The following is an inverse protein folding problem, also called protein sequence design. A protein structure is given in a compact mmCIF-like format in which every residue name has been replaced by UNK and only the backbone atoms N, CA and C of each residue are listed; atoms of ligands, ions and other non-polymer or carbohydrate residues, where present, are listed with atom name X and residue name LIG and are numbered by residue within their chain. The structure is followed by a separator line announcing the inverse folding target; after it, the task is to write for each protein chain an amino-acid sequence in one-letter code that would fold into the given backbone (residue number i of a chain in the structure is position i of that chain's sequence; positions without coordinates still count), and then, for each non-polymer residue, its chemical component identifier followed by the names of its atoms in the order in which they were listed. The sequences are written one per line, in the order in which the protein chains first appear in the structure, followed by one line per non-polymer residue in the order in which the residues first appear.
data_IF_413216385864
#
_entry.id   IF_413216385864
#
_cell.length_a   1.000
_cell.length_b   1.000
_cell.length_c   1.000
_cell.angle_alpha   90.00
_cell.angle_beta   90.00
_cell.angle_gamma   90.00
#
_symmetry.space_group_name_H-M   'P 1'
#
loop_
_entity.id
_entity.type
_entity.pdbx_description
1 polymer ?
#
# COMPACT_ATOMS: atom_id res chain seq x y z
N UNK A 1 9.51 -22.20 11.30
CA UNK A 1 10.05 -20.88 10.45
C UNK A 1 8.66 -19.74 10.11
N UNK A 2 8.62 -19.34 11.36
CA UNK A 2 7.47 -18.30 11.83
C UNK A 2 7.97 -16.96 12.67
N UNK A 3 9.26 -16.50 12.06
CA UNK A 3 9.25 -15.06 12.99
C UNK A 3 10.11 -14.23 11.92
N UNK A 4 9.40 -13.61 10.60
CA UNK A 4 9.57 -12.38 9.84
C UNK A 4 8.50 -12.00 9.58
N UNK A 5 7.21 -12.19 10.09
CA UNK A 5 6.21 -11.71 9.53
C UNK A 5 5.36 -10.49 10.24
N UNK A 6 5.85 -10.04 11.46
CA UNK A 6 5.23 -8.72 12.07
C UNK A 6 6.97 -7.42 12.17
N UNK A 7 7.25 -6.99 11.18
CA UNK A 7 7.64 -5.41 11.32
C UNK A 7 6.83 -4.13 11.52
N UNK A 8 6.49 -4.40 12.76
CA UNK A 8 5.95 -2.76 13.12
C UNK A 8 7.39 -2.12 13.26
N UNK A 9 6.97 -0.59 12.65
CA UNK A 9 7.36 0.66 12.44
C UNK A 9 6.47 2.09 13.28
N UNK A 10 6.69 2.12 14.53
CA UNK A 10 6.09 3.03 15.16
C UNK A 10 6.92 4.18 14.63
N UNK A 11 7.17 5.42 14.46
CA UNK A 11 7.72 6.64 14.79
C UNK A 11 7.16 7.78 14.51
N UNK A 12 7.09 8.64 15.88
CA UNK A 12 6.53 9.18 16.45
C UNK A 12 7.44 9.90 16.39
N UNK A 13 8.60 11.30 16.15
CA UNK A 13 9.10 11.87 16.39
C UNK A 13 8.45 13.48 16.50
N UNK A 14 8.29 13.59 17.20
CA UNK A 14 8.04 15.30 17.92
C UNK A 14 9.33 16.17 17.97
N UNK A 15 9.55 17.05 17.40
CA UNK A 15 10.60 17.67 17.50
C UNK A 15 10.19 19.24 17.23
N UNK A 16 10.28 19.80 18.28
CA UNK A 16 9.93 21.26 18.49
C UNK A 16 11.05 22.24 18.18
N UNK A 17 11.00 23.28 18.29
CA UNK A 17 11.86 24.19 18.00
C UNK A 17 12.88 24.97 16.56
N UNK A 18 12.58 25.79 15.89
CA UNK A 18 12.64 27.14 16.53
C UNK A 18 14.10 27.34 16.01
N UNK A 19 14.33 28.15 14.52
CA UNK A 19 14.23 29.50 14.97
C UNK A 19 14.91 30.66 13.32
N UNK A 20 14.83 30.96 13.33
CA UNK A 20 15.06 32.94 12.25
C UNK A 20 15.19 32.35 10.50
N UNK A 21 14.22 33.36 10.16
CA UNK A 21 14.65 34.22 9.38
C UNK A 21 14.37 34.11 7.52
N UNK A 22 13.72 34.60 6.76
CA UNK A 22 13.94 35.06 5.49
C UNK A 22 12.46 35.46 4.87
N UNK A 23 12.02 36.80 5.27
CA UNK A 23 11.29 38.11 4.70
C UNK A 23 10.76 38.02 3.53
N UNK A 24 9.79 39.10 3.17
CA UNK A 24 8.80 39.27 2.26
C UNK A 24 7.56 38.50 1.70
N UNK A 25 6.61 39.16 2.31
CA UNK A 25 5.36 39.94 1.90
C UNK A 25 4.69 39.51 0.85
N UNK A 26 3.23 39.54 0.42
CA UNK A 26 2.28 40.65 0.73
C UNK A 26 0.86 40.56 1.43
N UNK A 27 0.57 40.90 2.14
CA UNK A 27 -1.55 41.27 2.26
C UNK A 27 -2.04 41.93 3.62
N UNK A 28 -2.32 43.46 3.29
CA UNK A 28 -2.20 44.59 3.80
C UNK A 28 -3.65 44.16 4.86
N UNK A 29 -3.83 43.88 5.88
CA UNK A 29 -4.87 44.75 6.70
C UNK A 29 -4.76 45.02 7.92
N UNK A 30 -3.76 45.89 8.19
CA UNK A 30 -3.96 47.19 9.38
C UNK A 30 -5.82 47.87 9.40
N UNK A 31 -6.36 48.33 10.95
CA UNK A 31 -5.70 48.48 12.00
C UNK A 31 -7.12 47.94 13.03
N UNK A 32 -6.58 48.10 14.04
CA UNK A 32 -5.92 48.67 15.62
C UNK A 32 -5.87 47.36 16.71
N UNK A 33 -5.32 47.35 17.52
CA UNK A 33 -4.24 47.58 18.61
C UNK A 33 -4.92 48.60 19.18
N UNK A 34 -5.03 47.55 20.39
CA UNK A 34 -3.96 48.47 21.38
C UNK A 34 -3.96 47.08 23.00
N UNK A 35 -2.84 46.97 23.51
CA UNK A 35 -2.61 46.16 25.10
C UNK A 35 -2.94 47.38 25.81
N UNK A 36 -3.73 46.67 27.24
CA UNK A 36 -3.08 46.85 28.46
C UNK A 36 -4.29 47.08 29.32
N UNK A 37 -3.46 46.08 30.79
CA UNK A 37 -4.01 45.54 32.06
C UNK A 37 -5.34 46.27 32.24
N UNK A 38 -5.97 45.14 33.45
CA UNK A 38 -6.51 44.92 34.59
C UNK A 38 -6.94 44.12 35.52
N UNK A 39 -6.64 44.01 36.40
CA UNK A 39 -7.82 42.79 37.25
C UNK A 39 -8.99 43.16 37.46
N UNK A 40 -10.22 41.53 37.70
CA UNK A 40 -11.16 41.42 38.82
C UNK A 40 -12.31 42.42 38.25
N UNK A 41 -13.30 41.98 38.67
CA UNK A 41 -14.30 40.58 38.73
C UNK A 41 -15.41 40.40 38.20
N UNK A 42 -16.38 39.14 38.19
CA UNK A 42 -17.61 39.03 37.52
C UNK A 42 -18.46 39.77 37.50
N UNK A 43 -19.05 40.61 36.39
CA UNK A 43 -20.94 40.17 36.44
C UNK A 43 -21.64 39.94 35.34
N UNK A 44 -22.87 39.73 35.75
CA UNK A 44 -23.80 38.88 35.56
C UNK A 44 -25.02 39.27 34.35
N UNK A 45 -25.60 38.72 33.57
CA UNK A 45 -26.96 39.36 33.09
C UNK A 45 -26.68 40.10 31.04
N UNK A 46 -28.02 39.81 30.79
CA UNK A 46 -28.90 38.29 30.51
C UNK A 46 -28.88 38.40 29.44
N UNK A 47 -29.80 36.56 28.96
CA UNK A 47 -30.33 35.98 28.02
C UNK A 47 -31.33 36.91 27.47
N UNK A 48 -31.31 37.14 25.50
CA UNK A 48 -32.66 37.34 25.28
C UNK A 48 -32.94 35.76 24.09
N UNK A 49 -33.93 35.44 23.69
CA UNK A 49 -33.84 34.20 22.93
C UNK A 49 -34.54 34.62 21.97
N UNK A 50 -34.13 33.44 20.55
CA UNK A 50 -34.85 33.04 19.77
C UNK A 50 -34.52 31.96 18.32
N UNK A 51 -34.67 30.77 19.16
CA UNK A 51 -34.77 29.60 17.99
C UNK A 51 -36.27 28.74 17.92
N UNK A 52 -36.54 28.54 16.71
CA UNK A 52 -38.10 28.33 17.07
C UNK A 52 -37.53 26.60 16.46
N UNK A 53 -37.75 26.05 17.67
CA UNK A 53 -37.44 24.76 17.95
C UNK A 53 -38.03 24.21 18.77
N UNK A 54 -39.12 22.99 18.99
CA UNK A 54 -39.63 22.61 20.47
C UNK A 54 -38.61 22.06 21.31
N UNK A 55 -38.43 22.35 22.58
CA UNK A 55 -37.46 21.53 23.09
C UNK A 55 -37.74 20.78 23.73
N UNK A 56 -36.87 19.29 24.00
CA UNK A 56 -36.81 18.23 24.00
C UNK A 56 -37.30 17.99 25.02
N UNK A 57 -38.12 16.72 25.55
CA UNK A 57 -38.61 16.34 27.02
C UNK A 57 -37.48 15.57 27.86
N UNK A 58 -36.11 16.43 28.09
CA UNK A 58 -35.04 16.00 29.17
C UNK A 58 -36.36 15.78 30.67
N UNK A 59 -35.79 15.25 31.49
CA UNK A 59 -36.15 14.77 32.83
C UNK A 59 -37.14 13.76 33.41
N UNK A 60 -37.81 12.96 32.45
CA UNK A 60 -38.22 11.97 32.89
C UNK A 60 -37.48 10.62 33.61
N UNK A 61 -36.14 10.58 33.51
CA UNK A 61 -35.24 9.60 34.31
C UNK A 61 -35.15 9.91 35.81
N UNK A 62 -35.07 11.11 36.02
CA UNK A 62 -35.64 11.41 37.24
C UNK A 62 -36.94 10.52 38.38
N UNK A 63 -37.80 10.82 37.65
CA UNK A 63 -39.14 10.41 38.36
C UNK A 63 -39.21 9.26 38.36
N UNK A 64 -38.87 8.38 37.38
CA UNK A 64 -38.50 6.93 37.02
C UNK A 64 -38.20 6.26 38.77
N UNK A 65 -36.94 6.75 39.33
CA UNK A 65 -36.07 6.27 40.27
C UNK A 65 -37.38 6.47 41.66
N UNK A 66 -37.23 7.77 41.66
CA UNK A 66 -38.26 8.27 43.00
C UNK A 66 -39.93 7.33 43.22
N UNK A 67 -40.41 6.87 41.95
CA UNK A 67 -41.49 6.01 41.73
C UNK A 67 -41.15 4.27 42.14
N UNK A 68 -40.17 4.31 41.44
CA UNK A 68 -40.07 2.20 41.52
C UNK A 68 -39.66 2.17 43.28
N UNK A 69 -38.72 3.47 43.86
CA UNK A 69 -38.52 2.83 45.38
C UNK A 69 -39.53 3.30 46.22
N UNK A 70 -40.70 3.38 45.97
CA UNK A 70 -41.95 3.98 46.47
C UNK A 70 -42.97 2.44 46.33
N UNK A 71 -42.73 1.66 45.13
CA UNK A 71 -43.19 0.60 45.01
C UNK A 71 -42.67 -0.62 45.03
N UNK A 72 -41.48 -0.43 45.36
CA UNK A 72 -40.54 -2.03 46.13
C UNK A 72 -40.41 -2.41 47.35
N UNK A 73 -42.08 -1.65 48.39
CA UNK A 73 -41.41 -1.80 49.63
C UNK A 73 -41.79 -3.31 49.93
N UNK A 74 -43.11 -3.50 49.25
CA UNK A 74 -44.01 -5.05 49.75
C UNK A 74 -43.49 -5.78 48.74
N UNK A 75 -42.29 -6.53 48.38
CA UNK A 75 -41.80 -7.82 47.73
C UNK A 75 -40.79 -8.25 48.31
N UNK A 76 -40.34 -8.04 49.32
CA UNK A 76 -38.64 -7.24 49.46
C UNK A 76 -37.47 -8.82 49.89
N UNK A 77 -38.22 -9.71 49.21
CA UNK A 77 -36.99 -10.77 49.64
C UNK A 77 -36.23 -11.15 48.50
N UNK A 78 -36.67 -11.13 46.97
CA UNK A 78 -36.56 -11.64 46.68
C UNK A 78 -35.06 -10.85 44.97
N UNK A 79 -36.05 -9.55 44.96
CA UNK A 79 -35.86 -8.20 44.40
C UNK A 79 -34.42 -7.60 44.90
N UNK A 80 -34.36 -7.88 46.36
CA UNK A 80 -32.84 -7.58 47.31
C UNK A 80 -31.75 -8.48 47.04
N UNK A 81 -32.13 -9.80 46.51
CA UNK A 81 -31.05 -10.72 46.51
C UNK A 81 -30.58 -10.30 44.56
N UNK A 82 -31.51 -10.33 43.99
CA UNK A 82 -30.86 -9.94 42.69
C UNK A 82 -30.38 -8.44 42.63
N UNK A 83 -30.47 -7.73 43.17
CA UNK A 83 -30.01 -6.11 43.44
C UNK A 83 -28.41 -6.63 43.98
N UNK A 84 -28.53 -7.55 45.29
CA UNK A 84 -26.87 -8.00 45.87
C UNK A 84 -26.54 -8.29 44.39
N UNK A 85 -26.92 -9.56 43.72
CA UNK A 85 -26.14 -10.48 42.09
C UNK A 85 -25.33 -9.52 41.85
N UNK A 86 -26.23 -8.69 41.39
CA UNK A 86 -26.19 -7.81 40.32
C UNK A 86 -24.78 -6.55 40.59
N UNK A 87 -24.69 -6.40 41.92
CA UNK A 87 -23.52 -5.57 42.28
C UNK A 87 -22.51 -6.35 42.74
N UNK A 88 -22.72 -7.38 43.19
CA UNK A 88 -21.05 -8.68 42.90
C UNK A 88 -20.50 -8.54 41.62
N UNK A 89 -21.48 -8.65 40.53
CA UNK A 89 -21.39 -8.87 39.39
C UNK A 89 -20.27 -7.34 38.60
N UNK A 90 -21.12 -6.51 39.33
CA UNK A 90 -20.51 -5.25 38.80
C UNK A 90 -18.56 -5.27 39.44
N UNK A 91 -18.98 -5.81 40.63
CA UNK A 91 -17.56 -5.39 41.31
C UNK A 91 -16.66 -6.42 41.13
N UNK A 92 -17.10 -7.49 40.55
CA UNK A 92 -16.48 -8.45 39.86
C UNK A 92 -15.77 -7.95 38.26
N UNK A 93 -16.55 -7.70 37.68
CA UNK A 93 -16.26 -6.55 36.58
C UNK A 93 -15.08 -5.49 36.60
N UNK A 94 -15.45 -4.60 37.44
CA UNK A 94 -14.49 -3.60 37.75
C UNK A 94 -13.31 -4.42 38.27
N UNK A 95 -12.93 -5.25 39.25
CA UNK A 95 -11.66 -5.82 39.42
C UNK A 95 -11.02 -6.20 38.53
N UNK A 96 -11.79 -7.39 37.53
CA UNK A 96 -11.09 -8.03 36.28
C UNK A 96 -10.57 -6.74 35.48
N UNK A 97 -11.41 -5.91 35.51
CA UNK A 97 -10.58 -4.62 34.18
C UNK A 97 -9.47 -3.34 35.18
N UNK A 98 -9.47 -3.59 36.62
CA UNK A 98 -8.37 -3.22 37.04
C UNK A 98 -7.29 -4.25 37.06
N UNK A 99 -7.52 -5.66 36.93
CA UNK A 99 -6.12 -6.59 37.16
C UNK A 99 -5.65 -6.60 35.36
N UNK A 100 -6.89 -6.29 34.62
CA UNK A 100 -6.17 -6.17 33.28
C UNK A 100 -5.08 -4.54 32.72
N UNK A 101 -5.98 -3.45 33.51
CA UNK A 101 -5.17 -2.15 33.03
C UNK A 101 -3.92 -2.48 33.91
N UNK A 102 -4.04 -2.84 35.40
CA UNK A 102 -2.41 -3.14 35.73
C UNK A 102 -1.75 -4.21 35.06
N UNK A 103 -1.93 -5.16 34.31
CA UNK A 103 -0.98 -5.82 33.23
C UNK A 103 -0.74 -4.97 32.53
N UNK A 104 -1.48 -4.01 31.91
CA UNK A 104 -1.39 -3.39 30.84
C UNK A 104 0.10 -2.26 31.06
N UNK A 105 0.12 -1.61 32.64
CA UNK A 105 0.64 -0.84 32.80
C UNK A 105 2.12 -1.57 32.99
N UNK A 106 2.27 -2.65 33.23
CA UNK A 106 3.15 -3.01 33.94
C UNK A 106 4.12 -3.65 32.83
N UNK A 107 3.21 -4.13 31.58
CA UNK A 107 3.64 -4.50 30.59
C UNK A 107 4.35 -3.26 29.48
N UNK A 108 3.97 -2.08 29.28
CA UNK A 108 4.32 -0.88 29.05
C UNK A 108 5.63 -0.03 30.04
N UNK A 109 5.82 -0.59 31.71
CA UNK A 109 6.87 -0.56 31.81
C UNK A 109 8.06 -1.29 31.89
N UNK A 110 7.98 -2.34 31.38
CA UNK A 110 8.77 -3.12 30.82
C UNK A 110 9.18 -3.03 29.18
N UNK A 111 8.39 -2.76 28.29
CA UNK A 111 8.92 -1.85 26.99
C UNK A 111 9.51 -0.35 27.20
N UNK A 112 9.44 0.53 28.21
CA UNK A 112 9.85 2.03 28.48
C UNK A 112 11.05 1.31 28.91
N UNK A 113 11.38 0.35 29.80
CA UNK A 113 12.96 -0.17 30.17
C UNK A 113 13.60 -0.46 29.22
N UNK A 114 13.18 -1.59 28.66
CA UNK A 114 13.79 -1.87 27.30
C UNK A 114 14.18 -1.09 26.02
N UNK A 115 13.46 -0.09 25.86
CA UNK A 115 13.64 1.31 25.28
C UNK A 115 14.61 1.93 25.59
N UNK A 116 14.78 2.56 26.95
CA UNK A 116 15.66 3.39 27.59
C UNK A 116 16.96 2.38 27.98
N UNK A 117 16.97 0.97 28.25
CA UNK A 117 18.38 0.19 27.75
C UNK A 117 18.76 0.47 26.41
N UNK A 118 18.21 -0.21 25.06
CA UNK A 118 18.56 0.26 23.95
C UNK A 118 19.24 1.58 23.21
N UNK A 119 18.98 2.63 24.05
CA UNK A 119 18.80 4.10 23.51
C UNK A 119 20.29 4.14 24.48
N UNK A 120 20.45 3.83 25.49
CA UNK A 120 22.02 3.88 26.80
C UNK A 120 23.15 3.26 25.72
N UNK A 121 22.71 1.91 24.96
CA UNK A 121 23.89 0.98 24.20
C UNK A 121 23.91 2.15 23.10
N UNK A 122 23.04 2.69 22.31
CA UNK A 122 23.32 3.25 21.32
C UNK A 122 24.06 4.99 21.69
N UNK A 123 24.04 5.09 22.82
CA UNK A 123 23.85 6.68 23.36
C UNK A 123 26.48 6.19 23.54
N UNK A 124 26.38 4.86 24.30
CA UNK A 124 27.19 4.44 24.07
C UNK A 124 28.23 3.93 23.02
N UNK A 125 27.40 3.86 22.06
CA UNK A 125 28.31 3.34 20.63
C UNK A 125 28.56 4.33 19.90
N UNK A 126 27.89 5.39 20.50
CA UNK A 126 28.06 7.42 19.76
C UNK A 126 28.89 7.37 20.16
N UNK A 127 29.10 7.35 21.49
CA UNK A 127 30.62 7.78 22.42
C UNK A 127 31.90 6.91 22.17
N UNK A 128 31.91 6.03 21.91
CA UNK A 128 32.77 5.31 21.34
C UNK A 128 33.11 5.49 20.09
N UNK A 129 32.47 5.68 19.10
CA UNK A 129 32.51 6.44 17.78
C UNK A 129 33.67 8.24 17.43
N UNK A 130 32.44 8.89 18.61
CA UNK A 130 33.36 10.32 19.30
C UNK A 130 34.31 9.53 19.29
N UNK A 131 34.90 9.25 20.39
CA UNK A 131 36.16 8.84 21.22
C UNK A 131 37.49 7.86 19.92
N UNK A 132 36.64 7.16 19.12
CA UNK A 132 37.50 6.80 18.54
C UNK A 132 37.96 8.27 16.71
N UNK A 133 36.89 8.79 16.78
CA UNK A 133 36.73 9.98 16.11
C UNK A 133 37.78 10.96 16.37
N UNK A 134 37.84 11.74 18.16
CA UNK A 134 39.07 11.81 18.39
C UNK A 134 40.61 11.83 18.08
N UNK A 135 40.67 10.56 18.74
CA UNK A 135 41.89 9.70 18.49
C UNK A 135 41.79 9.53 17.01
N UNK A 136 41.89 9.29 16.12
CA UNK A 136 41.57 9.35 14.66
C UNK A 136 42.22 10.66 13.97
N UNK A 137 41.71 11.70 14.63
CA UNK A 137 42.17 13.02 14.63
C UNK A 137 43.86 13.31 14.70
N UNK A 138 43.71 12.71 16.13
CA UNK A 138 45.46 13.03 16.80
C UNK A 138 46.36 11.70 16.22
N UNK A 139 45.84 10.90 15.81
CA UNK A 139 46.54 9.81 15.17
C UNK A 139 46.73 9.96 13.60
N UNK A 140 48.16 11.04 13.20
CA UNK A 140 48.71 11.58 12.03
C UNK A 140 48.89 10.27 11.19
N UNK A 141 48.06 10.84 9.39
CA UNK A 141 48.11 9.71 8.90
C UNK A 141 48.98 9.22 8.33
N UNK A 142 49.28 7.63 7.78
CA UNK A 142 50.40 7.02 8.19
C UNK A 142 51.48 7.50 6.93
N UNK A 143 52.37 7.66 7.16
CA UNK A 143 53.24 8.64 6.92
C UNK A 143 53.09 8.11 4.82
N UNK A 144 53.34 8.71 3.66
CA UNK A 144 52.59 8.03 2.43
C UNK A 144 54.01 8.30 1.99
N UNK A 145 54.27 6.68 1.82
CA UNK A 145 55.71 6.06 0.69
C UNK A 145 55.96 7.34 -0.09
N UNK A 146 57.22 7.68 0.26
CA UNK A 146 57.55 8.84 -0.92
C UNK A 146 56.99 8.67 -2.51
N UNK A 147 56.61 9.13 -3.49
CA UNK A 147 56.49 8.73 -4.73
C UNK A 147 58.30 8.62 -5.36
N UNK A 148 58.58 6.87 -4.97
CA UNK A 148 60.12 7.29 -6.22
C UNK A 148 59.56 8.24 -7.62
N UNK A 149 60.42 8.93 -7.62
CA UNK A 149 60.79 9.38 -9.02
C UNK A 149 61.23 8.54 -10.16
N UNK A 150 60.37 8.59 -10.88
CA UNK A 150 60.24 7.96 -12.24
C UNK A 150 60.68 9.02 -13.07
N UNK A 151 62.07 8.72 -13.80
CA UNK A 151 62.43 9.69 -14.40
C UNK A 151 61.14 10.19 -15.76
N UNK A 152 60.56 11.26 -15.84
CA UNK A 152 59.72 11.21 -17.00
C UNK A 152 60.98 11.90 -17.85
N UNK A 153 61.11 11.70 -19.23
CA UNK A 153 61.75 11.79 -21.01
C UNK A 153 61.18 12.51 -20.97
N UNK A 154 61.24 14.19 -21.48
CA UNK A 154 60.75 15.13 -22.40
C UNK A 154 60.95 15.18 -23.29
N UNK A 155 60.78 14.61 -24.51
CA UNK A 155 61.07 15.03 -25.72
C UNK A 155 60.85 16.40 -26.16
N UNK A 156 61.52 17.00 -26.55
CA UNK A 156 62.34 18.39 -26.77
C UNK A 156 61.91 18.68 -28.71
N UNK A 157 61.16 18.94 -29.44
CA UNK A 157 60.62 19.21 -30.40
C UNK A 157 61.93 20.37 -30.78
N UNK A 158 62.47 19.77 -31.70
CA UNK A 158 63.91 21.06 -32.42
C UNK A 158 63.53 21.05 -33.98
N UNK A 159 63.01 22.24 -33.85
CA UNK A 159 63.22 23.07 -35.29
C UNK A 159 63.72 23.23 -36.41
N UNK A 160 63.91 22.77 -37.65
CA UNK A 160 64.96 23.10 -38.40
C UNK A 160 64.95 24.80 -38.93
N UNK A 161 65.91 25.37 -38.91
CA UNK A 161 66.91 26.53 -39.57
C UNK A 161 67.86 26.54 -39.87
N UNK A 162 67.96 25.79 -41.75
CA UNK A 162 69.27 26.35 -42.20
C UNK A 162 69.71 27.40 -42.47
N UNK A 163 70.51 27.85 -42.18
CA UNK A 163 71.30 29.51 -42.74
C UNK A 163 72.48 29.23 -42.75
N UNK A 164 73.18 29.40 -44.35
CA UNK A 164 73.70 28.86 -45.08
C UNK A 164 75.33 29.51 -44.37
N UNK A 165 76.36 29.06 -44.12
CA UNK A 165 77.65 29.56 -43.48
C UNK A 165 78.60 28.61 -44.35
N UNK A 166 79.38 29.30 -44.71
CA UNK A 166 80.82 28.91 -46.10
C UNK A 166 81.70 28.78 -45.13
N UNK A 167 82.52 27.57 -44.80
CA UNK A 167 84.49 27.30 -44.31
C UNK A 167 84.79 28.23 -45.31
N UNK A 168 85.34 29.36 -44.53
CA UNK A 168 86.51 30.31 -45.51
C UNK A 168 87.11 30.07 -45.08
N UNK A 169 88.06 29.01 -46.56
CA UNK A 169 89.69 28.36 -46.13
C UNK A 169 91.06 29.60 -46.50
N UNK A 170 91.55 29.21 -45.65
CA UNK A 170 93.00 30.03 -45.40
C UNK A 170 93.34 30.66 -44.07
N UNK A 171 94.68 30.84 -43.72
CA UNK A 171 96.13 30.36 -44.49
C UNK A 171 96.75 30.11 -43.55
N UNK A 172 97.47 28.89 -43.81
CA UNK A 172 98.58 28.38 -42.77
C UNK A 172 99.98 29.46 -43.06
N UNK A 173 100.47 29.95 -41.85
CA UNK A 173 101.42 30.97 -42.34
C UNK A 173 102.82 30.24 -42.05
N UNK A 174 104.07 30.70 -42.59
CA UNK A 174 105.04 29.76 -42.98
C UNK A 174 105.77 30.54 -41.35
N UNK A 175 106.56 29.58 -41.04
CA UNK A 175 107.59 29.36 -39.84
C UNK A 175 108.37 30.99 -40.30
N UNK A 176 108.04 31.86 -39.59
CA UNK A 176 108.66 33.15 -39.46
C UNK A 176 109.96 32.81 -38.79
N UNK A 177 111.26 33.24 -39.23
CA UNK A 177 112.47 33.73 -38.42
C UNK A 177 112.24 34.26 -37.29
N UNK A 178 113.04 34.05 -36.40
CA UNK A 178 112.71 34.49 -34.53
C UNK A 178 112.57 35.94 -34.68
N UNK A 179 111.20 36.83 -34.50
CA UNK A 179 110.99 37.98 -34.45
C UNK A 179 111.73 39.03 -33.77
N UNK A 180 113.07 39.41 -34.50
CA UNK A 180 114.52 40.15 -33.79
C UNK A 180 113.49 41.66 -33.50
N UNK A 181 113.49 41.67 -32.35
CA UNK A 181 112.64 43.40 -31.75
C UNK A 181 114.16 44.62 -31.57
N UNK A 182 113.60 44.61 -33.36
CA UNK A 182 114.21 46.02 -33.50
C UNK A 182 113.32 47.35 -32.82
N UNK A 183 113.89 47.88 -31.86
CA UNK A 183 113.08 49.23 -31.70
C UNK A 183 113.15 50.20 -32.50
N UNK A 184 112.30 50.82 -32.83
CA UNK A 184 111.86 51.89 -33.76
C UNK A 184 113.68 52.73 -33.89
N UNK A 185 113.96 53.16 -32.79
CA UNK A 185 115.02 53.74 -32.63
C UNK A 185 116.38 53.07 -32.51
N UNK A 186 116.41 52.03 -32.66
CA UNK A 186 117.99 51.37 -32.74
C UNK A 186 118.22 50.45 -33.75
N UNK A 187 117.47 50.21 -35.10
CA UNK A 187 118.24 49.96 -36.10
C UNK A 187 119.09 50.36 -37.09
N UNK A 188 119.51 51.23 -36.82
CA UNK A 188 121.37 51.56 -36.52
C UNK A 188 121.91 50.83 -36.11
N UNK A 189 121.85 50.49 -34.51
CA UNK A 189 122.97 50.13 -33.52
C UNK A 189 123.16 48.60 -34.19
N UNK A 190 121.70 47.47 -34.20
CA UNK A 190 121.85 46.68 -34.48
C UNK A 190 122.22 46.16 -35.68
N UNK A 191 122.53 47.30 -36.81
CA UNK A 191 123.01 46.78 -37.96
C UNK A 191 124.50 46.83 -37.92
N UNK A 192 125.30 47.80 -36.87
CA UNK A 192 126.73 48.09 -36.54
C UNK A 192 127.35 46.86 -35.92
N UNK A 193 125.85 46.39 -35.16
CA UNK A 193 127.06 44.83 -34.13
C UNK A 193 126.90 43.69 -35.16
N UNK A 194 125.91 43.51 -35.65
CA UNK A 194 126.06 42.09 -36.41
C UNK A 194 126.82 42.50 -37.65
N UNK A 195 127.77 43.38 -38.21
CA UNK A 195 128.70 43.81 -39.34
C UNK A 195 129.83 44.32 -38.28
N UNK A 196 131.06 43.53 -37.91
CA UNK A 196 131.44 44.61 -37.08
C UNK A 196 133.19 44.65 -37.22
N UNK A 197 133.00 44.75 -38.55
CA UNK A 197 134.20 44.75 -39.99
C UNK A 197 133.84 45.89 -41.02
N UNK A 198 132.69 46.84 -40.86
CA UNK A 198 132.16 47.68 -41.76
C UNK A 198 132.40 48.99 -41.21
N UNK A 199 133.74 49.29 -41.87
CA UNK A 199 134.16 51.02 -41.96
C UNK A 199 133.37 51.39 -42.32
N UNK A 200 132.44 51.82 -41.37
CA UNK A 200 131.27 53.02 -41.71
C UNK A 200 132.13 54.64 -41.48
N UNK A 201 132.17 55.27 -42.53
CA UNK A 201 132.34 57.07 -42.29
C UNK A 201 131.56 57.53 -41.31
N UNK A 202 132.16 58.70 -40.10
CA UNK A 202 131.31 58.99 -39.60
C UNK A 202 130.40 59.99 -40.15
N UNK A 203 130.61 60.92 -41.05
CA UNK A 203 129.20 61.55 -41.44
C UNK A 203 128.83 60.78 -42.72
N UNK A 204 128.29 59.50 -42.82
CA UNK A 204 128.02 58.55 -42.85
C UNK A 204 126.68 58.22 -42.26
N UNK A 205 127.43 57.39 -41.16
CA UNK A 205 126.47 57.16 -39.32
C UNK A 205 125.64 58.45 -39.42
N UNK A 206 126.00 59.25 -39.54
CA UNK A 206 125.07 60.29 -38.69
C UNK A 206 124.02 60.78 -39.50
N UNK A 207 124.02 60.33 -41.21
CA UNK A 207 123.04 60.50 -42.20
C UNK A 207 122.11 59.33 -42.08
N UNK A 208 122.05 58.11 -42.21
CA UNK A 208 121.49 57.25 -41.75
C UNK A 208 120.77 57.13 -39.90
N UNK A 209 121.02 57.88 -39.60
CA UNK A 209 120.99 58.11 -37.66
C UNK A 209 119.98 59.16 -38.47
N UNK A 210 120.19 60.38 -38.60
CA UNK A 210 119.20 61.16 -39.45
C UNK A 210 117.74 61.06 -40.02
N UNK A 211 118.17 60.13 -40.91
CA UNK A 211 116.72 59.07 -42.17
C UNK A 211 115.81 58.42 -40.48
N UNK A 212 116.51 57.56 -39.70
CA UNK A 212 116.18 56.72 -38.79
C UNK A 212 115.04 57.86 -37.85
N UNK A 213 115.45 58.38 -37.48
CA UNK A 213 114.91 59.50 -36.38
C UNK A 213 113.18 59.76 -37.41
N UNK A 214 113.72 60.72 -38.47
CA UNK A 214 112.69 61.29 -39.54
C UNK A 214 111.59 59.90 -39.82
N UNK A 215 112.10 58.91 -39.79
CA UNK A 215 110.90 58.08 -40.18
C UNK A 215 110.39 57.55 -38.69
N UNK A 216 110.65 57.64 -37.70
CA UNK A 216 110.14 56.97 -36.34
C UNK A 216 109.31 58.56 -35.89
N UNK A 217 109.57 59.19 -36.06
CA UNK A 217 108.93 60.23 -36.20
C UNK A 217 107.50 60.16 -36.92
N UNK A 218 107.68 60.14 -38.17
CA UNK A 218 106.29 60.02 -38.82
C UNK A 218 105.18 58.90 -38.04
N UNK A 219 106.19 57.65 -37.89
CA UNK A 219 105.02 56.61 -37.96
C UNK A 219 103.92 57.01 -36.26
N UNK A 220 105.38 57.61 -35.26
CA UNK A 220 104.59 58.14 -34.40
C UNK A 220 103.77 59.27 -34.39
N UNK A 221 103.79 59.86 -35.20
CA UNK A 221 102.58 61.13 -35.91
C UNK A 221 101.42 60.59 -36.46
N UNK A 222 101.50 59.40 -37.11
CA UNK A 222 100.88 58.61 -37.64
C UNK A 222 99.67 57.84 -36.76
N UNK A 223 100.11 57.16 -35.78
CA UNK A 223 99.94 56.46 -34.60
C UNK A 223 98.59 57.18 -33.65
N UNK A 224 98.88 58.38 -33.56
CA UNK A 224 98.20 59.50 -32.19
C UNK A 224 96.95 59.67 -33.25
N UNK A 225 96.50 59.24 -34.33
CA UNK A 225 95.20 60.00 -34.59
C UNK A 225 93.75 59.22 -34.57
N UNK A 226 94.30 57.95 -34.25
CA UNK A 226 93.13 56.55 -34.25
C UNK A 226 92.83 56.44 -32.75
N UNK A 227 93.67 56.78 -31.89
CA UNK A 227 93.23 55.96 -30.89
C UNK A 227 92.21 56.81 -29.79
N UNK A 228 91.82 57.82 -30.05
CA UNK A 228 90.60 58.93 -29.13
C UNK A 228 89.07 58.29 -29.82
N UNK A 229 89.35 57.95 -31.22
CA UNK A 229 87.94 57.40 -32.31
C UNK A 229 87.59 55.81 -31.41
N UNK A 230 88.72 55.25 -31.29
CA UNK A 230 88.06 53.96 -30.82
C UNK A 230 87.61 53.71 -29.37
N UNK A 231 88.17 54.62 -28.64
CA UNK A 231 88.40 55.10 -27.23
C UNK A 231 86.53 55.12 -26.98
N UNK A 232 86.22 56.80 -27.97
CA UNK A 232 84.89 57.10 -28.14
C UNK A 232 83.84 55.70 -28.23
N UNK A 233 84.45 54.92 -29.72
CA UNK A 233 83.34 54.43 -30.20
C UNK A 233 83.21 52.66 -28.89
N UNK A 234 84.64 52.40 -28.35
CA UNK A 234 83.84 51.30 -27.24
C UNK A 234 83.12 52.20 -26.18
N UNK A 235 83.39 53.21 -25.87
CA UNK A 235 82.48 54.52 -24.56
C UNK A 235 81.26 54.04 -25.16
N UNK A 236 80.69 54.23 -26.61
CA UNK A 236 79.53 54.26 -27.39
C UNK A 236 78.82 52.58 -27.44
N UNK A 237 79.48 51.80 -27.45
CA UNK A 237 79.33 50.44 -27.19
C UNK A 237 79.02 49.93 -25.67
N UNK A 238 79.62 50.93 -24.82
CA UNK A 238 79.01 50.34 -23.50
C UNK A 238 77.79 51.04 -23.07
N UNK A 239 77.14 52.39 -23.93
CA UNK A 239 76.56 53.11 -23.37
C UNK A 239 75.21 52.22 -24.26
N UNK A 240 75.63 51.59 -25.75
CA UNK A 240 74.46 50.87 -26.46
C UNK A 240 74.22 49.41 -25.65
N UNK A 241 75.12 49.14 -24.60
CA UNK A 241 74.83 47.78 -24.00
C UNK A 241 74.49 47.54 -22.80
N UNK A 242 74.70 48.91 -22.00
CA UNK A 242 73.86 49.04 -21.05
C UNK A 242 72.31 49.45 -21.14
N UNK A 243 72.04 50.32 -22.48
CA UNK A 243 71.00 50.22 -22.82
C UNK A 243 70.07 49.15 -23.17
N UNK A 244 70.89 48.22 -23.96
CA UNK A 244 70.11 47.04 -23.84
C UNK A 244 69.61 46.14 -23.04
N UNK A 245 70.93 46.32 -22.22
CA UNK A 245 70.22 45.30 -20.62
C UNK A 245 69.37 46.24 -19.65
N UNK A 246 69.24 47.41 -19.81
CA UNK A 246 68.11 48.05 -19.12
C UNK A 246 66.55 47.57 -19.82
N UNK A 247 66.76 47.73 -21.28
CA UNK A 247 65.23 47.25 -22.09
C UNK A 247 64.67 45.63 -21.29
N UNK A 248 66.40 44.78 -21.65
CA UNK A 248 65.99 43.43 -21.04
C UNK A 248 65.26 43.55 -20.32
N UNK A 249 65.54 44.31 -18.79
CA UNK A 249 65.78 43.73 -17.35
C UNK A 249 64.00 44.85 -17.68
N UNK A 250 64.12 45.65 -18.46
CA UNK A 250 62.56 45.86 -18.16
C UNK A 250 61.47 44.74 -18.71
N UNK A 251 61.30 44.14 -19.89
CA UNK A 251 61.00 43.23 -20.57
C UNK A 251 60.94 42.11 -19.69
N UNK A 252 61.80 41.41 -18.39
CA UNK A 252 61.57 40.47 -18.03
C UNK A 252 60.82 41.08 -16.42
N UNK A 253 60.90 42.25 -16.22
CA UNK A 253 59.98 42.44 -15.13
C UNK A 253 58.38 42.63 -15.76
N UNK A 254 58.14 43.18 -16.57
CA UNK A 254 56.99 42.84 -17.79
C UNK A 254 56.30 41.58 -17.67
N UNK A 255 57.25 40.81 -17.94
CA UNK A 255 57.02 39.49 -18.35
C UNK A 255 56.65 38.69 -16.65
N UNK A 256 57.30 39.36 -15.54
CA UNK A 256 56.79 38.77 -14.67
C UNK A 256 55.71 39.24 -14.15
N UNK A 257 55.40 40.17 -14.33
CA UNK A 257 53.79 41.04 -13.75
C UNK A 257 52.82 40.44 -15.08
N UNK A 258 53.02 40.29 -15.90
CA UNK A 258 52.15 39.34 -16.56
C UNK A 258 51.59 38.12 -16.27
N UNK A 259 52.56 37.40 -15.86
CA UNK A 259 52.48 35.93 -15.57
C UNK A 259 51.75 36.22 -14.23
N UNK A 260 52.32 37.11 -13.44
CA UNK A 260 51.40 37.22 -11.98
C UNK A 260 50.19 37.58 -12.43
N UNK A 261 49.86 38.41 -13.10
CA UNK A 261 48.26 38.54 -13.41
C UNK A 261 47.59 37.55 -13.82
N UNK A 262 47.92 36.72 -14.68
CA UNK A 262 47.03 35.35 -15.33
C UNK A 262 47.32 34.49 -14.11
N UNK A 263 48.06 34.28 -13.31
CA UNK A 263 48.16 33.70 -12.24
C UNK A 263 47.14 34.18 -11.17
N UNK A 264 46.71 35.29 -10.76
CA UNK A 264 45.74 36.03 -10.01
C UNK A 264 44.46 35.51 -10.49
N UNK A 265 44.11 35.34 -11.91
CA UNK A 265 42.87 35.54 -12.75
C UNK A 265 42.57 34.10 -12.59
N UNK A 266 43.74 33.09 -12.56
CA UNK A 266 43.07 32.02 -12.30
C UNK A 266 42.92 31.55 -11.20
N UNK A 267 43.68 31.44 -9.95
CA UNK A 267 43.42 31.81 -8.61
C UNK A 267 41.53 32.23 -8.35
N UNK A 268 41.75 33.55 -9.04
CA UNK A 268 40.14 34.36 -8.92
C UNK A 268 39.19 33.08 -9.70
N UNK A 269 39.73 32.71 -10.64
CA UNK A 269 38.47 31.66 -11.48
C UNK A 269 38.22 30.66 -10.95
N UNK A 270 39.43 29.96 -10.12
CA UNK A 270 39.23 28.32 -9.17
C UNK A 270 38.54 28.63 -7.91
N UNK A 271 38.85 29.89 -7.57
CA UNK A 271 37.85 30.12 -5.84
C UNK A 271 36.43 30.40 -6.21
N UNK A 272 36.34 30.96 -7.66
CA UNK A 272 34.58 31.29 -7.90
C UNK A 272 33.99 30.06 -8.23
N UNK A 273 34.95 29.06 -9.11
CA UNK A 273 33.99 27.83 -9.51
C UNK A 273 34.12 26.35 -8.22
N UNK A 274 35.48 26.70 -7.46
CA UNK A 274 34.47 26.05 -6.09
C UNK A 274 33.65 26.60 -5.37
N UNK A 275 33.62 27.61 -4.51
CA UNK A 275 31.99 28.53 -4.45
C UNK A 275 31.21 27.68 -5.22
N UNK A 276 30.95 27.78 -6.62
CA UNK A 276 29.90 27.57 -7.59
C UNK A 276 29.92 26.15 -7.49
N UNK A 277 30.28 25.48 -7.19
CA UNK A 277 30.31 23.97 -6.82
C UNK A 277 30.10 23.39 -5.97
N UNK A 278 30.39 23.67 -4.40
CA UNK A 278 29.67 23.91 -3.35
C UNK A 278 28.40 24.07 -3.44
N UNK A 279 27.64 25.09 -3.89
CA UNK A 279 26.83 25.78 -4.22
C UNK A 279 25.61 24.42 -4.85
N UNK A 280 26.34 23.97 -5.71
CA UNK A 280 25.34 23.36 -6.71
C UNK A 280 25.64 21.72 -5.96
N UNK A 281 26.82 21.23 -4.82
CA UNK A 281 26.48 19.91 -4.27
C UNK A 281 25.26 20.48 -2.87
N UNK A 282 25.51 21.31 -2.14
CA UNK A 282 24.30 21.94 -1.04
C UNK A 282 22.70 21.96 -1.91
N UNK A 283 22.82 22.38 -3.03
CA UNK A 283 21.14 22.68 -3.86
C UNK A 283 21.05 20.78 -4.06
N UNK A 284 22.15 20.07 -4.73
CA UNK A 284 21.47 18.23 -4.91
C UNK A 284 21.11 17.73 -3.52
N UNK A 285 22.15 18.25 -2.39
CA UNK A 285 21.75 17.94 -1.24
C UNK A 285 20.55 18.03 -0.77
N UNK A 286 20.09 19.52 -0.58
CA UNK A 286 19.03 19.80 -0.40
C UNK A 286 17.69 19.22 -1.48
N UNK A 287 17.97 18.90 -2.25
CA UNK A 287 16.70 18.23 -3.22
C UNK A 287 16.66 17.09 -2.45
N UNK A 288 17.57 16.16 -2.91
CA UNK A 288 17.58 14.82 -2.22
C UNK A 288 16.73 14.62 -1.02
N UNK A 289 16.76 15.79 -0.08
CA UNK A 289 16.36 15.55 1.46
C UNK A 289 14.81 16.41 1.31
N UNK A 290 14.91 17.29 0.25
CA UNK A 290 13.22 17.32 -0.14
C UNK A 290 12.48 16.18 -0.75
N UNK A 291 13.04 15.81 -1.57
CA UNK A 291 12.55 14.62 -2.38
C UNK A 291 12.11 13.57 -1.49
N UNK A 292 13.07 12.89 -0.76
CA UNK A 292 12.69 12.58 -0.05
C UNK A 292 11.69 12.40 1.76
N UNK A 293 11.52 13.68 1.91
CA UNK A 293 10.85 14.29 2.83
C UNK A 293 9.71 13.70 2.14
N UNK A 294 9.06 14.30 0.56
CA UNK A 294 7.73 13.79 0.27
C UNK A 294 7.77 12.49 0.05
N UNK A 295 8.30 11.80 -0.28
CA UNK A 295 8.53 10.56 -0.61
C UNK A 295 8.31 9.57 0.61
N UNK A 296 8.61 9.76 1.52
CA UNK A 296 8.43 9.51 3.22
C UNK A 296 6.76 9.48 3.72
N UNK A 297 6.37 11.29 3.21
CA UNK A 297 4.81 11.66 3.47
C UNK A 297 4.02 10.88 2.95
N UNK A 298 4.50 10.92 1.62
CA UNK A 298 3.79 10.28 0.36
C UNK A 298 3.32 8.64 1.20
N UNK A 299 4.31 7.78 1.33
CA UNK A 299 4.60 6.65 2.04
C UNK A 299 3.62 6.47 3.21
N UNK A 300 3.43 6.93 4.33
CA UNK A 300 2.63 7.71 5.44
C UNK A 300 1.40 7.52 5.12
N UNK A 301 0.94 8.35 4.37
CA UNK A 301 -0.82 8.58 3.74
C UNK A 301 -1.13 7.63 3.14
N UNK A 302 -0.11 6.54 2.11
CA UNK A 302 -0.33 5.69 1.44
C UNK A 302 -0.21 4.54 2.55
N UNK A 303 0.45 4.47 4.09
CA UNK A 303 -0.13 3.29 4.66
C UNK A 303 -1.50 3.69 5.71
N UNK A 304 -1.66 4.79 6.05
CA UNK A 304 -2.76 5.71 6.90
C UNK A 304 -4.34 5.26 5.23
N UNK A 305 -4.06 5.54 4.76
CA UNK A 305 -5.15 5.36 3.04
C UNK A 305 -5.38 3.38 3.11
N UNK A 306 -4.40 2.71 3.42
CA UNK A 306 -4.03 1.01 2.94
C UNK A 306 -4.81 0.82 5.00
N UNK A 307 -4.87 0.98 5.92
CA UNK A 307 -5.20 1.02 7.25
C UNK A 307 -6.97 1.57 7.31
N UNK A 308 -7.37 2.22 6.69
CA UNK A 308 -8.45 3.06 6.51
C UNK A 308 -9.14 2.49 5.88
N UNK A 309 -9.04 1.65 4.42
CA UNK A 309 -9.13 0.93 3.82
C UNK A 309 -9.69 -0.61 4.35
N UNK A 310 -8.62 -1.16 5.10
CA UNK A 310 -8.71 -2.29 6.07
C UNK A 310 -9.91 -2.13 7.14
N UNK A 311 -9.76 -1.21 7.56
CA UNK A 311 -10.85 -0.74 8.68
C UNK A 311 -12.61 -0.64 8.32
N UNK A 312 -12.80 -0.13 7.26
CA UNK A 312 -13.61 -0.09 6.07
C UNK A 312 -14.14 -1.76 6.08
N UNK A 313 -13.42 -2.19 5.62
CA UNK A 313 -13.96 -3.80 5.17
C UNK A 313 -14.29 -4.46 6.17
N UNK A 314 -13.27 -4.58 7.55
CA UNK A 314 -13.66 -5.40 8.86
C UNK A 314 -15.23 -4.32 9.44
N UNK A 315 -15.01 -3.42 9.17
CA UNK A 315 -16.26 -2.60 9.71
C UNK A 315 -17.60 -3.38 8.47
N UNK A 316 -17.69 -3.31 7.50
CA UNK A 316 -18.16 -4.31 6.53
C UNK A 316 -18.58 -5.62 6.57
N UNK A 317 -17.76 -6.34 6.85
CA UNK A 317 -17.65 -7.45 7.36
C UNK A 317 -18.29 -7.86 8.89
N UNK A 318 -18.09 -6.95 9.52
CA UNK A 318 -18.65 -6.59 11.28
C UNK A 318 -20.20 -7.45 11.21
N UNK A 319 -20.50 -6.13 10.33
CA UNK A 319 -21.93 -5.70 9.77
C UNK A 319 -22.76 -6.62 9.33
N UNK A 320 -22.15 -7.27 7.99
CA UNK A 320 -22.60 -8.60 7.18
C UNK A 320 -22.88 -9.71 8.20
N UNK A 321 -21.90 -10.17 9.29
CA UNK A 321 -21.85 -10.73 10.56
C UNK A 321 -22.65 -10.60 11.26
N UNK A 322 -23.62 -9.00 11.88
CA UNK A 322 -24.57 -9.10 12.79
C UNK A 322 -26.10 -9.16 11.91
N UNK A 323 -25.85 -8.97 10.20
CA UNK A 323 -27.33 -9.18 9.75
C UNK A 323 -27.28 -10.83 9.77
N UNK A 324 -26.09 -11.60 9.61
CA UNK A 324 -26.39 -13.24 9.50
C UNK A 324 -26.86 -13.58 10.35
N UNK A 325 -26.53 -13.50 11.58
CA UNK A 325 -27.11 -13.65 13.06
C UNK A 325 -28.44 -12.96 13.35
N UNK A 326 -29.02 -12.02 12.89
CA UNK A 326 -30.19 -11.30 12.71
C UNK A 326 -31.11 -11.97 11.46
N UNK A 327 -30.37 -12.65 10.52
CA UNK A 327 -31.33 -13.59 9.33
C UNK A 327 -31.75 -15.29 10.57
N UNK A 328 -30.38 -15.72 10.64
CA UNK A 328 -30.57 -17.01 11.45
C UNK A 328 -31.44 -16.93 12.87
N UNK A 329 -31.37 -16.02 13.47
CA UNK A 329 -32.49 -15.82 14.48
C UNK A 329 -34.11 -15.84 14.40
N UNK A 330 -33.94 -14.97 12.98
CA UNK A 330 -35.42 -15.20 12.50
C UNK A 330 -36.18 -16.32 11.43
N UNK A 331 -35.08 -16.85 11.26
CA UNK A 331 -34.86 -18.01 10.81
C UNK A 331 -35.52 -19.30 11.43
N UNK A 332 -34.37 -19.14 12.66
CA UNK A 332 -35.08 -20.08 13.91
C UNK A 332 -36.48 -19.84 14.62
N UNK A 333 -36.65 -18.79 14.51
CA UNK A 333 -37.83 -18.28 15.17
C UNK A 333 -39.26 -19.00 13.93
N UNK A 334 -38.88 -18.56 12.95
CA UNK A 334 -39.64 -18.96 11.92
C UNK A 334 -40.10 -20.21 12.03
N UNK A 335 -39.23 -21.32 11.87
CA UNK A 335 -38.74 -22.65 12.31
C UNK A 335 -39.63 -23.16 13.49
N UNK A 336 -39.55 -22.92 14.72
CA UNK A 336 -40.46 -23.15 15.59
C UNK A 336 -41.38 -22.50 15.48
N UNK A 337 -41.94 -21.47 15.15
CA UNK A 337 -43.61 -21.56 14.36
C UNK A 337 -43.98 -22.73 13.15
N UNK A 338 -43.24 -22.66 12.73
CA UNK A 338 -43.55 -24.23 11.67
C UNK A 338 -43.44 -25.45 12.10
N UNK A 339 -42.36 -26.25 13.14
CA UNK A 339 -42.81 -27.40 13.88
C UNK A 339 -43.93 -27.00 14.94
N UNK A 340 -44.64 -26.36 15.32
CA UNK A 340 -45.41 -25.59 16.17
C UNK A 340 -47.16 -26.64 15.47
N UNK A 341 -46.79 -25.42 13.87
CA UNK A 341 -47.90 -25.91 13.44
C UNK A 341 -48.04 -26.94 12.91
N UNK A 342 -46.66 -27.80 12.47
CA UNK A 342 -46.92 -29.44 12.45
C UNK A 342 -47.56 -30.21 13.25
N UNK A 343 -46.69 -29.58 14.69
CA UNK A 343 -47.01 -30.31 15.51
C UNK A 343 -48.77 -30.68 15.82
N UNK A 344 -49.84 -29.38 15.25
CA UNK A 344 -50.94 -29.06 15.63
C UNK A 344 -51.74 -29.82 14.55
N UNK A 345 -51.17 -29.83 13.17
CA UNK A 345 -51.80 -30.19 12.06
C UNK A 345 -51.44 -31.84 12.37
N UNK A 346 -50.66 -32.48 12.83
CA UNK A 346 -50.87 -33.98 12.90
C UNK A 346 -51.71 -34.28 14.24
N UNK A 347 -51.74 -33.46 14.93
CA UNK A 347 -52.75 -33.68 16.34
C UNK A 347 -54.00 -34.12 15.48
N UNK A 348 -54.07 -31.85 15.01
CA UNK A 348 -55.85 -32.71 14.10
C UNK A 348 -56.33 -33.44 13.28
N UNK A 349 -55.27 -34.11 12.25
CA UNK A 349 -55.17 -35.26 11.63
C UNK A 349 -55.47 -36.68 12.14
N UNK A 350 -54.63 -36.74 13.32
CA UNK A 350 -54.85 -37.90 14.22
C UNK A 350 -56.49 -38.04 14.84
N UNK A 351 -56.52 -36.91 15.25
CA UNK A 351 -58.00 -37.01 16.03
C UNK A 351 -59.04 -37.21 14.20
N UNK A 352 -58.81 -36.70 13.25
CA UNK A 352 -59.77 -36.80 12.10
C UNK A 352 -59.62 -38.19 11.26
N UNK A 353 -58.61 -39.08 11.69
CA UNK A 353 -59.04 -40.64 11.24
C UNK A 353 -59.29 -41.05 12.65
N UNK A 354 -58.79 -41.13 13.71
CA UNK A 354 -59.52 -41.15 14.75
C UNK A 354 -61.57 -41.32 14.41
N UNK A 355 -61.91 -40.04 13.80
CA UNK A 355 -63.26 -40.40 13.56
C UNK A 355 -63.91 -40.82 12.49
N UNK A 356 -62.52 -40.75 11.14
CA UNK A 356 -62.77 -41.35 10.26
C UNK A 356 -62.94 -42.80 10.22
N UNK A 357 -62.43 -43.53 11.44
CA UNK A 357 -62.47 -44.93 11.69
C UNK A 357 -63.93 -45.03 12.17
N UNK A 358 -63.95 -44.10 13.26
CA UNK A 358 -65.09 -44.31 14.29
C UNK A 358 -66.51 -44.28 12.76
N UNK A 359 -66.57 -43.37 11.80
CA UNK A 359 -67.82 -43.62 11.47
C UNK A 359 -67.85 -44.30 9.99
N UNK A 360 -66.35 -44.83 9.84
CA UNK A 360 -65.93 -46.06 8.84
C UNK A 360 -66.53 -47.81 9.68
N UNK A 361 -66.29 -47.93 11.02
CA UNK A 361 -67.16 -49.21 11.44
C UNK A 361 -68.48 -48.76 12.26
N UNK A 362 -69.06 -47.69 12.01
CA UNK A 362 -70.45 -47.34 11.96
C UNK A 362 -71.18 -47.33 10.71
N UNK A 363 -70.60 -47.18 9.25
CA UNK A 363 -70.95 -47.16 8.33
C UNK A 363 -70.87 -48.82 8.11
N UNK A 364 -69.68 -49.64 8.56
CA UNK A 364 -69.61 -51.11 7.83
C UNK A 364 -70.94 -51.66 8.24
N UNK A 365 -70.93 -51.40 10.07
CA UNK A 365 -71.94 -52.07 10.90
C UNK A 365 -73.43 -51.78 10.13
N UNK A 366 -73.98 -50.21 9.74
CA UNK A 366 -75.03 -50.04 9.16
C UNK A 366 -75.43 -50.55 7.61
N UNK A 367 -74.09 -51.17 7.05
CA UNK A 367 -74.06 -51.96 5.49
C UNK A 367 -74.14 -53.51 5.83
N UNK A 368 -73.88 -54.25 6.69
CA UNK A 368 -73.87 -55.34 7.48
C UNK A 368 -75.89 -55.50 8.07
N UNK A 369 -76.23 -55.04 8.67
CA UNK A 369 -77.66 -54.22 8.95
C UNK A 369 -78.58 -54.30 7.47
N UNK A 370 -78.38 -53.72 6.88
CA UNK A 370 -78.82 -53.23 5.36
C UNK A 370 -79.03 -54.76 4.32
N UNK A 371 -77.79 -55.25 4.71
CA UNK A 371 -77.49 -56.96 4.04
C UNK A 371 -78.28 -57.93 4.52
N UNK A 372 -78.18 -58.11 6.13
CA UNK A 372 -79.27 -58.56 6.85
C UNK A 372 -80.82 -58.41 6.62
N UNK A 373 -81.28 -56.70 6.43
CA UNK A 373 -82.52 -56.71 5.66
C UNK A 373 -82.81 -57.25 5.05
N UNK A 374 -81.76 -57.15 3.14
CA UNK A 374 -82.81 -57.23 2.32
C UNK A 374 -82.15 -59.37 2.36
N UNK A 375 -81.41 -59.54 3.20
CA UNK A 375 -81.25 -61.31 3.30
C UNK A 375 -82.63 -61.74 4.13
N UNK A 376 -83.03 -61.04 4.95
CA UNK A 376 -84.46 -61.90 5.60
C UNK A 376 -86.03 -61.32 4.57
N UNK A 377 -85.96 -59.77 3.73
CA UNK A 377 -86.84 -59.40 3.03
C UNK A 377 -86.72 -60.79 2.20
N UNK A 378 -85.75 -61.18 1.27
CA UNK A 378 -85.52 -61.90 0.43
C UNK A 378 -85.77 -63.79 0.48
N UNK A 379 -85.65 -63.81 1.91
CA UNK A 379 -86.12 -65.22 2.53
C UNK A 379 -87.90 -64.88 3.02
N UNK A 380 -88.42 -63.95 3.31
CA UNK A 380 -90.00 -63.45 3.58
C UNK A 380 -90.59 -63.76 2.14
N UNK A 381 -90.17 -63.20 0.64
CA UNK A 381 -90.46 -62.96 -0.42
C UNK A 381 -90.64 -64.16 -0.86
N UNK A 382 -89.00 -65.44 -0.59
CA UNK A 382 -89.80 -66.46 -1.13
C UNK A 382 -90.80 -67.77 -0.42
N UNK A 383 -90.98 -67.37 1.15
CA UNK A 383 -91.52 -67.98 1.51
C UNK A 383 -93.07 -67.77 1.02
N UNK A 384 -92.92 -66.18 0.85
CA UNK A 384 -94.73 -65.72 0.62
C UNK A 384 -94.49 -66.19 -1.03
N UNK A 385 -94.04 -66.58 -1.83
CA UNK A 385 -93.63 -67.13 -3.06
C UNK A 385 -94.24 -68.75 -3.11
N UNK A 386 -93.54 -69.51 -2.23
CA UNK A 386 -93.88 -70.41 -1.50
C UNK A 386 -95.09 -70.86 -1.45
N UNK A 387 -95.58 -70.10 -0.08
CA UNK A 387 -97.47 -70.09 0.29
C UNK A 387 -98.45 -69.95 -0.64
N UNK A 388 -97.99 -68.61 -1.75
CA UNK A 388 -98.75 -68.74 -3.18
C UNK A 388 -98.88 -69.68 -3.74
N UNK A 389 -97.83 -70.75 -4.23
CA UNK A 389 -97.47 -71.43 -4.97
C UNK A 389 -98.57 -72.89 -4.17
N UNK A 390 -98.01 -72.98 -2.95
CA UNK A 390 -99.03 -74.48 -1.81
C UNK A 390 -100.39 -73.79 -2.50
N UNK A 391 -100.77 -72.41 -2.23
CA UNK A 391 -102.27 -72.31 -2.01
C UNK A 391 -103.04 -72.31 -3.60
N UNK A 392 -102.10 -71.84 -4.50
CA UNK A 392 -102.71 -72.19 -6.22
C UNK A 392 -102.40 -73.81 -6.39
N UNK A 393 -101.55 -74.80 -5.89
CA UNK A 393 -101.46 -76.10 -5.80
C UNK A 393 -102.97 -76.93 -5.08
N UNK A 394 -103.40 -76.21 -3.70
CA UNK A 394 -104.53 -76.65 -2.96
C UNK A 394 -105.41 -76.64 -3.92
N UNK A 395 -106.20 -74.93 -4.00
CA UNK A 395 -106.68 -74.42 -5.12
C UNK A 395 -107.59 -75.28 -6.43
N UNK A 396 -106.22 -75.82 -7.07
CA UNK A 396 -105.72 -76.68 -8.01
C UNK A 396 -106.55 -78.54 -7.74
N UNK A 397 -106.41 -78.72 -6.98
CA UNK A 397 -106.85 -80.09 -6.37
C UNK A 397 -107.86 -80.05 -5.94
N UNK A 398 -108.33 -79.09 -5.60
CA UNK A 398 -110.20 -78.89 -5.01
C UNK A 398 -110.78 -78.38 -6.25
N UNK A 399 -110.24 -77.70 -7.15
CA UNK A 399 -111.12 -77.45 -8.81
C UNK A 399 -110.85 -79.29 -9.41
N UNK A 400 -110.21 -79.99 -9.16
CA UNK A 400 -109.86 -81.62 -9.69
C UNK A 400 -110.76 -81.70 -9.23
N UNK A 401 -110.80 -82.23 -8.08
CA UNK A 401 -112.01 -83.04 -6.84
C UNK A 401 -113.40 -82.79 -7.49
N UNK A 402 -113.63 -81.38 -7.89
CA UNK A 402 -114.78 -80.89 -7.80
C UNK A 402 -115.28 -81.07 -9.34
N UNK A 403 -114.20 -80.68 -10.02
CA UNK A 403 -114.55 -81.64 -11.59
C UNK A 403 -114.76 -83.15 -11.51
N UNK A 404 -113.97 -84.00 -10.47
CA UNK A 404 -114.18 -85.36 -10.65
C UNK A 404 -115.65 -85.79 -9.79
N UNK A 405 -115.87 -85.06 -9.12
CA UNK A 405 -117.82 -85.17 -8.42
C UNK A 405 -118.54 -84.65 -9.40
N UNK A 406 -117.75 -83.64 -10.55
CA UNK A 406 -119.20 -83.50 -11.16
C UNK A 406 -119.20 -84.39 -12.35
N UNK A 407 -118.08 -84.98 -12.81
CA UNK A 407 -117.99 -86.45 -13.97
C UNK A 407 -118.66 -87.84 -13.40
N UNK A 408 -118.78 -87.37 -11.62
CA UNK A 408 -119.37 -88.78 -11.08
C UNK A 408 -120.82 -88.69 -10.93
N UNK A 409 -121.02 -87.47 -11.00
CA UNK A 409 -122.69 -87.01 -10.86
C UNK A 409 -123.21 -87.04 -11.95
N UNK A 410 -122.58 -87.06 -13.15
CA UNK A 410 -122.33 -87.01 -14.64
C UNK A 410 -122.89 -88.73 -14.88
N UNK A 411 -123.24 -89.26 -14.06
CA UNK A 411 -123.02 -90.87 -13.90
C UNK A 411 -124.60 -91.22 -14.80
N UNK A 412 -125.17 -91.09 -16.27
CA UNK A 412 -126.23 -91.04 -16.96
C UNK A 412 -127.29 -92.12 -16.16
N UNK A 413 -126.62 -92.74 -15.22
CA UNK A 413 -127.63 -93.68 -14.62
C UNK A 413 -128.96 -93.42 -13.93
N UNK A 414 -129.08 -92.01 -13.37
CA UNK A 414 -130.13 -91.34 -13.00
C UNK A 414 -131.06 -91.48 -14.22
N UNK A 415 -130.70 -90.66 -15.02
CA UNK A 415 -131.55 -90.70 -16.51
C UNK A 415 -131.49 -91.60 -16.91
N UNK A 416 -131.28 -93.23 -17.29
CA UNK A 416 -131.35 -94.46 -17.81
C UNK A 416 -132.48 -95.10 -17.05
N UNK A 417 -132.25 -94.89 -15.60
CA UNK A 417 -133.28 -95.39 -14.69
C UNK A 417 -134.90 -94.69 -14.98
N UNK A 418 -134.66 -93.03 -14.79
CA UNK A 418 -135.78 -92.69 -15.22
C UNK A 418 -136.45 -92.40 -16.62
N UNK A 419 -135.41 -93.78 -17.51
CA UNK A 419 -136.19 -93.55 -18.88
C UNK A 419 -136.59 -95.18 -19.07
N UNK A 420 -136.33 -95.97 -17.97
CA UNK A 420 -137.00 -97.43 -18.19
C UNK A 420 -138.15 -97.23 -17.51
N UNK A 421 -138.26 -96.59 -15.90
CA UNK A 421 -139.68 -96.32 -15.50
C UNK A 421 -140.51 -95.59 -16.04
N UNK A 422 -140.63 -94.76 -17.31
CA UNK A 422 -141.32 -94.36 -18.57
C UNK A 422 -141.54 -95.25 -19.54
N UNK A 423 -140.54 -95.98 -19.69
CA UNK A 423 -140.93 -97.21 -20.37
C UNK A 423 -141.64 -98.30 -19.47
N UNK A 424 -141.99 -98.66 -18.71
CA UNK A 424 -142.59 -99.45 -17.76
C UNK A 424 -143.92 -98.80 -17.56
N UNK A 425 -143.83 -97.28 -17.27
CA UNK A 425 -145.35 -96.59 -17.14
C UNK A 425 -145.86 -96.74 -18.61
N UNK A 426 -145.27 -96.75 -19.56
CA UNK A 426 -146.14 -96.93 -21.10
C UNK A 426 -146.55 -98.22 -20.91
N UNK A 427 -146.04 -99.36 -20.66
CA UNK A 427 -145.98 -100.86 -20.69
C UNK A 427 -147.36 -100.48 -19.76
N UNK A 428 -147.84 -100.34 -18.57
CA UNK A 428 -148.84 -100.74 -18.05
C UNK A 428 -150.26 -99.79 -18.57
N UNK A 429 -149.93 -98.44 -19.09
CA UNK A 429 -150.93 -97.72 -19.58
C UNK A 429 -151.52 -98.90 -21.20
N UNK A 430 -150.22 -99.61 -22.12
CA UNK A 430 -150.75 -100.75 -22.58
C UNK A 430 -151.64 -101.54 -22.47
N UNK A 431 -151.07 -102.35 -21.18
CA UNK A 431 -151.89 -103.38 -20.59
C UNK A 431 -153.21 -102.84 -19.86
N UNK A 432 -153.90 -101.85 -19.69
CA UNK A 432 -155.03 -101.08 -19.14
C UNK A 432 -155.91 -101.07 -20.53
N UNK A 433 -155.08 -100.88 -21.83
CA UNK A 433 -156.35 -100.39 -23.23
C UNK A 433 -156.60 -102.09 -23.74
N UNK A 434 -155.88 -102.71 -23.03
CA UNK A 434 -156.69 -104.46 -23.83
C UNK A 434 -157.83 -104.89 -22.79
N UNK A 435 -158.76 -104.32 -21.93
CA UNK A 435 -159.24 -104.82 -20.97
C UNK A 435 -160.64 -104.01 -21.50
N UNK A 436 -160.71 -102.84 -22.27
CA UNK A 436 -161.41 -102.51 -22.48
C UNK A 436 -161.73 -101.73 -24.26
N UNK A 437 -162.76 -102.64 -24.50
CA UNK A 437 -163.29 -101.90 -26.32
C UNK A 437 -161.87 -102.14 -27.19
N UNK A 438 -162.32 -103.59 -28.21
CA UNK A 438 -162.99 -102.84 -29.51
C UNK A 438 -164.74 -102.66 -29.90
N UNK A 439 -164.90 -101.33 -29.85
CA UNK A 439 -166.30 -101.19 -30.62
C UNK A 439 -165.38 -99.78 -31.59
N UNK A 440 -165.32 -100.39 -32.89
CA UNK A 440 -164.76 -99.49 -34.07
C UNK A 440 -163.38 -99.13 -33.99
#
# INVERSE_FOLDING_TARGET
MLKRALGGHTGEEELTDEDNLSQHSDSVMDYHRRKAERDIPHLRYPSRPRSLSPPSPSSQHQLFSELEDKLCSNGTGQIRKLRSQLQKERDERTKKAKMVAKAYEDELRIYEARERLRLSKLREVIKEMEQEYKENIFKEPPKMPQPVKVYSRKTTPRNPKYSQWIPKRGTAKPKKAAPMKVRDDDLLFQLLEEFPHLHISHHTMNKMWQQQLAHTEQLKAASGRTRPKLQNEVQQALKKHELLVAIIKKDQDHNKRLQEFKQRICRQKWAQNKVREKRQQVARARKYYEDYRVQLRAKMMRARTREERIFKKLFEEGLEIQKQRLKDLRAYAQEKHAEQRRVHQNELESMENYYKDQFSMLAEALSQERQEIQTREKAQTQMLQKTKRELRSRMEKEIQQLQAAIMQSDDDTFFQELEADRLKSRLQMASFQYSKSHFF
#
